data_IF_966315460304
#
_entry.id   IF_966315460304
#
_cell.length_a   1.000
_cell.length_b   1.000
_cell.length_c   1.000
_cell.angle_alpha   90.00
_cell.angle_beta   90.00
_cell.angle_gamma   90.00
#
_symmetry.space_group_name_H-M   'P 1'
#
loop_
_entity.id
_entity.type
_entity.pdbx_description
1 polymer ?
#
# COMPACT_ATOMS: atom_id res chain seq x y z
N UNK A 1 11.94 -1.25 16.99
CA UNK A 1 11.79 -2.08 15.90
C UNK A 1 10.73 -1.99 15.66
N UNK A 2 10.48 -2.53 13.52
CA UNK A 2 9.53 -1.86 13.42
C UNK A 2 8.43 -2.90 13.50
N UNK A 3 7.11 -2.15 13.47
CA UNK A 3 6.12 -3.28 14.07
C UNK A 3 5.30 -3.88 13.25
N UNK A 4 5.73 -3.93 11.68
CA UNK A 4 5.30 -4.52 11.08
C UNK A 4 6.14 -5.36 10.25
N UNK A 5 7.40 -5.73 11.08
CA UNK A 5 8.53 -7.15 10.48
C UNK A 5 7.67 -8.29 10.69
N UNK A 6 6.35 -8.77 11.85
CA UNK A 6 5.62 -9.45 12.54
C UNK A 6 4.51 -9.71 10.64
N UNK A 7 4.10 -8.78 10.26
CA UNK A 7 3.57 -9.50 8.90
C UNK A 7 4.13 -9.62 7.37
N UNK A 8 5.36 -10.13 7.81
CA UNK A 8 6.02 -10.63 6.90
C UNK A 8 6.79 -12.28 7.41
N UNK A 9 6.32 -12.41 8.67
CA UNK A 9 6.74 -13.91 9.02
C UNK A 9 7.92 -13.49 10.38
N UNK A 10 8.01 -12.20 10.97
CA UNK A 10 8.89 -12.59 12.30
C UNK A 10 8.28 -11.98 13.25
N UNK A 11 7.38 -12.71 13.91
CA UNK A 11 6.43 -12.04 15.03
C UNK A 11 7.26 -12.22 16.14
N UNK A 12 8.62 -13.18 16.14
CA UNK A 12 9.23 -13.46 17.38
C UNK A 12 10.45 -12.97 17.94
N UNK A 13 11.11 -12.65 16.38
CA UNK A 13 12.54 -11.36 16.52
C UNK A 13 12.61 -10.85 18.04
N UNK A 14 13.76 -10.46 18.60
CA UNK A 14 14.26 -9.70 19.11
C UNK A 14 15.11 -9.03 18.41
N UNK A 15 15.73 -7.91 19.15
CA UNK A 15 16.59 -7.00 18.60
C UNK A 15 17.85 -7.76 18.04
N UNK A 16 18.46 -8.34 19.07
CA UNK A 16 19.46 -9.22 18.58
C UNK A 16 19.24 -9.81 17.25
N UNK A 17 18.28 -10.47 16.73
CA UNK A 17 17.73 -11.75 15.70
C UNK A 17 17.40 -10.25 14.61
N UNK A 18 16.87 -9.05 14.82
CA UNK A 18 16.85 -7.98 13.69
C UNK A 18 18.45 -7.77 13.41
N UNK A 19 19.67 -7.49 14.44
CA UNK A 19 21.01 -7.34 13.90
C UNK A 19 21.42 -8.35 13.21
N UNK A 20 21.19 -9.60 13.35
CA UNK A 20 21.69 -10.35 12.42
C UNK A 20 21.03 -11.08 11.23
N UNK A 21 19.87 -10.51 11.11
CA UNK A 21 18.93 -10.43 9.73
C UNK A 21 19.63 -9.18 9.19
N UNK A 22 20.05 -7.75 9.56
CA UNK A 22 20.43 -7.06 8.73
C UNK A 22 21.97 -6.96 8.27
N UNK A 23 22.96 -7.82 9.18
CA UNK A 23 24.08 -8.69 8.70
C UNK A 23 23.65 -9.25 7.85
N UNK A 24 22.82 -10.27 7.56
CA UNK A 24 22.32 -11.38 6.42
C UNK A 24 21.54 -10.44 5.08
N UNK A 25 21.33 -9.78 5.36
CA UNK A 25 20.57 -8.70 4.14
C UNK A 25 22.12 -8.09 3.85
N UNK A 26 22.80 -7.62 4.58
CA UNK A 26 24.24 -6.98 3.91
C UNK A 26 24.88 -8.06 3.25
N UNK A 27 25.03 -9.17 3.92
CA UNK A 27 26.00 -9.64 2.82
C UNK A 27 25.43 -10.63 1.55
N UNK A 28 23.95 -11.46 1.78
CA UNK A 28 22.98 -12.30 0.74
C UNK A 28 22.17 -11.21 -0.25
N UNK A 29 22.02 -9.77 -0.23
CA UNK A 29 21.08 -9.22 -0.73
C UNK A 29 20.96 -9.66 -2.59
N UNK A 30 19.89 -9.76 -2.95
CA UNK A 30 19.38 -10.23 -3.86
C UNK A 30 19.59 -8.81 -5.21
N UNK A 31 19.38 -8.09 -4.13
CA UNK A 31 18.98 -6.64 -5.41
C UNK A 31 19.45 -5.12 -4.66
N UNK A 32 20.73 -4.72 -5.21
CA UNK A 32 21.49 -3.80 -4.42
C UNK A 32 21.13 -2.56 -5.38
N UNK A 33 20.84 -1.19 -4.80
CA UNK A 33 20.30 -0.24 -5.72
C UNK A 33 21.21 1.18 -4.87
N UNK A 34 22.12 1.62 -5.80
CA UNK A 34 22.73 3.17 -5.03
C UNK A 34 22.91 3.85 -6.02
N UNK A 35 23.16 5.31 -4.96
CA UNK A 35 22.75 6.38 -5.50
C UNK A 35 23.98 7.54 -4.68
N UNK A 36 24.69 8.44 -5.48
CA UNK A 36 25.49 9.12 -4.74
C UNK A 36 24.91 10.73 -4.04
N UNK A 37 24.78 10.69 -2.94
CA UNK A 37 24.28 11.83 -2.36
C UNK A 37 24.59 13.26 -2.86
N UNK A 38 24.45 14.17 -2.29
CA UNK A 38 24.94 15.70 -2.42
C UNK A 38 26.32 15.86 -1.95
N UNK A 39 26.39 15.26 -0.56
CA UNK A 39 28.01 15.38 -0.23
C UNK A 39 28.56 14.12 -0.60
N UNK A 40 28.54 13.62 -1.75
CA UNK A 40 29.41 12.87 -2.64
C UNK A 40 29.19 11.25 -1.53
N UNK A 41 28.55 10.78 -0.78
CA UNK A 41 28.29 9.98 -0.21
C UNK A 41 27.32 8.53 -0.51
N UNK A 42 28.19 7.68 -0.92
CA UNK A 42 27.64 6.59 -1.38
C UNK A 42 26.44 5.73 -0.31
N UNK A 43 25.37 5.66 -0.58
CA UNK A 43 23.89 5.21 -0.40
C UNK A 43 23.94 4.08 -1.00
N UNK A 44 23.31 3.02 -0.32
CA UNK A 44 22.59 1.80 -1.07
C UNK A 44 21.57 1.71 -0.36
N UNK A 45 20.74 0.82 -1.47
CA UNK A 45 19.46 -0.23 -0.68
C UNK A 45 19.64 -1.48 -0.68
N UNK A 46 19.47 -2.18 0.02
CA UNK A 46 20.04 -3.78 -0.64
C UNK A 46 18.42 -4.42 0.09
N UNK A 47 18.02 -5.33 -1.11
CA UNK A 47 16.84 -5.90 -0.66
C UNK A 47 17.11 -7.48 -0.69
N UNK A 48 16.66 -8.22 0.42
CA UNK A 48 16.57 -9.91 0.53
C UNK A 48 15.28 -10.14 0.65
N UNK A 49 14.77 -11.27 -0.28
CA UNK A 49 13.55 -11.38 -0.51
C UNK A 49 13.42 -12.86 0.47
N UNK A 50 12.45 -13.18 0.97
CA UNK A 50 12.31 -14.07 1.97
C UNK A 50 11.07 -14.97 1.42
N UNK A 51 10.10 -14.43 0.63
CA UNK A 51 9.15 -15.02 0.08
C UNK A 51 8.77 -14.34 -1.56
N UNK A 52 7.63 -14.84 -2.21
CA UNK A 52 7.53 -13.98 -3.10
C UNK A 52 6.99 -12.93 -3.04
N UNK A 53 7.53 -11.69 -3.80
CA UNK A 53 7.52 -10.58 -3.69
C UNK A 53 7.86 -9.80 -1.78
N UNK A 54 8.11 -10.71 -0.88
CA UNK A 54 8.24 -10.05 0.27
C UNK A 54 9.69 -10.35 0.35
N UNK A 55 9.61 -9.08 1.67
CA UNK A 55 11.05 -9.43 1.78
C UNK A 55 11.72 -8.31 2.79
N UNK A 56 12.49 -7.79 3.10
CA UNK A 56 13.35 -6.69 3.71
C UNK A 56 14.24 -5.73 3.29
N UNK A 57 14.42 -4.38 3.39
CA UNK A 57 15.37 -3.65 2.66
C UNK A 57 15.97 -2.78 3.76
N UNK A 58 17.33 -2.90 3.69
CA UNK A 58 18.49 -2.26 4.35
C UNK A 58 18.57 -1.29 3.81
N UNK A 59 18.81 -0.14 4.45
CA UNK A 59 19.03 1.24 3.81
C UNK A 59 20.89 1.59 4.78
N UNK A 60 21.39 2.29 3.97
CA UNK A 60 22.06 2.89 4.74
C UNK A 60 23.82 3.30 3.86
N UNK A 61 24.75 3.86 4.45
CA UNK A 61 26.03 4.58 3.49
C UNK A 61 27.44 3.75 3.35
N UNK A 62 28.09 3.83 2.82
CA UNK A 62 29.49 3.34 2.89
C UNK A 62 30.49 4.73 4.05
N UNK A 63 31.04 4.42 4.81
CA UNK A 63 31.84 5.21 5.51
C UNK A 63 33.12 5.61 5.13
N UNK A 64 33.07 7.04 4.55
CA UNK A 64 33.88 7.38 3.81
C UNK A 64 35.74 6.95 3.69
N UNK A 65 36.19 5.91 3.03
CA UNK A 65 37.43 6.10 2.99
C UNK A 65 37.60 4.59 3.14
N UNK A 66 36.54 3.79 3.70
CA UNK A 66 36.30 2.60 3.78
C UNK A 66 35.46 1.62 3.20
N UNK A 67 35.86 0.75 3.03
CA UNK A 67 34.55 -0.61 2.58
C UNK A 67 33.36 -1.07 3.51
N UNK A 68 33.39 -0.20 4.33
CA UNK A 68 32.43 -0.72 5.70
C UNK A 68 31.09 -0.32 5.07
N UNK A 69 30.10 -0.98 5.19
CA UNK A 69 28.65 -0.41 5.22
C UNK A 69 28.19 -0.53 6.00
N UNK A 70 27.55 0.87 6.86
CA UNK A 70 26.94 1.20 8.05
C UNK A 70 25.71 1.21 7.91
N UNK A 71 24.27 0.43 8.13
CA UNK A 71 23.26 0.29 8.41
C UNK A 71 22.68 1.66 9.09
N UNK A 72 21.49 2.28 8.20
CA UNK A 72 20.97 3.59 8.95
C UNK A 72 19.60 3.29 9.39
N UNK A 73 18.79 2.68 8.60
CA UNK A 73 17.39 1.72 8.98
C UNK A 73 16.99 0.87 8.01
N UNK A 74 16.15 -0.01 8.53
CA UNK A 74 15.30 -1.07 7.38
C UNK A 74 14.18 -0.96 8.00
N UNK A 75 13.42 -1.69 6.62
CA UNK A 75 12.06 -2.22 6.83
C UNK A 75 11.49 -3.42 5.86
N UNK A 76 10.24 -4.19 6.34
CA UNK A 76 9.72 -5.31 5.71
C UNK A 76 9.33 -4.64 4.24
N UNK A 77 8.81 -5.04 3.02
CA UNK A 77 7.99 -4.48 2.12
C UNK A 77 7.20 -5.51 1.68
N UNK A 78 6.48 -5.88 0.72
CA UNK A 78 5.91 -6.20 -0.04
C UNK A 78 5.43 -5.66 -1.66
N UNK A 79 6.08 -6.20 -2.89
CA UNK A 79 5.87 -5.75 -3.68
C UNK A 79 4.71 -5.95 -4.38
N UNK A 80 4.11 -5.05 -4.79
CA UNK A 80 2.45 -5.21 -5.43
C UNK A 80 2.87 -5.40 -7.02
N UNK A 81 1.53 -6.51 -7.08
CA UNK A 81 1.78 -7.31 -8.75
C UNK A 81 1.08 -6.17 -9.53
N UNK A 82 -0.23 -5.14 -9.24
CA UNK A 82 -0.77 -5.01 -10.09
C UNK A 82 -0.35 -3.06 -10.13
N UNK A 83 -0.54 -1.91 -11.17
CA UNK A 83 -0.55 -0.86 -10.88
C UNK A 83 -1.87 -0.51 -10.58
N UNK A 84 -1.79 0.24 -8.81
CA UNK A 84 -2.64 0.74 -7.99
C UNK A 84 -3.73 1.70 -8.10
N UNK A 85 -2.55 2.95 -8.86
CA UNK A 85 -2.73 4.32 -9.03
C UNK A 85 -1.39 4.70 -10.15
N UNK A 86 -2.80 5.46 -11.56
CA UNK A 86 -1.88 6.16 -12.05
C UNK A 86 -1.96 7.96 -12.03
N UNK A 87 -2.41 8.30 -10.90
CA UNK A 87 -2.05 10.33 -10.43
C UNK A 87 -0.44 10.11 -10.39
N UNK A 88 -0.36 11.12 -10.02
CA UNK A 88 0.58 11.99 -9.87
C UNK A 88 1.19 11.65 -8.62
N UNK A 89 2.71 11.58 -8.34
CA UNK A 89 3.03 11.09 -6.92
C UNK A 89 3.89 12.61 -6.89
N UNK A 90 3.56 13.49 -5.81
CA UNK A 90 4.53 14.46 -5.23
C UNK A 90 5.47 13.88 -3.75
N UNK A 91 6.12 14.39 -3.73
CA UNK A 91 7.51 13.40 -2.50
C UNK A 91 7.85 14.37 -1.11
N UNK A 92 7.32 14.40 -0.48
CA UNK A 92 8.17 14.80 0.84
C UNK A 92 9.28 13.96 1.78
N UNK A 93 10.13 14.39 2.39
CA UNK A 93 11.09 13.78 2.85
C UNK A 93 10.35 13.82 4.77
N UNK A 94 10.71 12.79 5.37
CA UNK A 94 10.38 12.25 6.55
C UNK A 94 11.73 12.95 7.39
N UNK A 95 11.06 13.81 8.41
CA UNK A 95 12.40 14.54 9.06
C UNK A 95 12.96 13.94 10.06
N UNK A 96 12.73 12.62 10.31
CA UNK A 96 14.06 11.46 11.05
C UNK A 96 14.51 10.48 10.81
N UNK A 97 14.68 10.58 9.31
CA UNK A 97 15.46 9.46 8.22
C UNK A 97 15.42 9.63 6.71
N UNK A 98 16.37 9.75 6.19
CA UNK A 98 16.74 9.18 4.76
C UNK A 98 15.42 8.60 4.19
N UNK A 99 14.56 8.82 3.77
CA UNK A 99 13.39 8.59 4.09
C UNK A 99 12.09 9.09 2.96
N UNK A 100 11.17 8.70 1.98
CA UNK A 100 9.95 9.99 1.01
C UNK A 100 8.93 8.80 1.72
N UNK A 101 8.56 9.80 1.75
CA UNK A 101 6.85 9.40 1.64
C UNK A 101 6.24 10.15 0.30
N UNK A 102 5.28 9.65 -0.32
CA UNK A 102 4.02 9.90 -1.55
C UNK A 102 3.03 10.06 -1.38
N UNK A 103 2.91 10.91 -2.09
CA UNK A 103 1.64 11.99 -1.77
C UNK A 103 1.02 11.84 -3.26
N UNK A 104 -0.24 10.96 -2.80
CA UNK A 104 -1.29 10.86 -4.09
C UNK A 104 -2.67 11.51 -3.88
N UNK A 105 -3.22 12.17 -4.86
CA UNK A 105 -4.54 12.70 -4.83
C UNK A 105 -5.00 11.26 -5.56
N UNK A 106 -6.14 10.70 -5.16
CA UNK A 106 -6.39 9.87 -5.64
C UNK A 106 -8.03 10.22 -6.21
N UNK A 107 -8.09 10.78 -7.56
CA UNK A 107 -9.72 10.83 -8.09
C UNK A 107 -10.83 10.36 -7.84
N UNK A 108 -10.37 9.02 -7.83
CA UNK A 108 -11.71 8.04 -7.57
C UNK A 108 -11.95 7.77 -6.38
N UNK A 109 -11.29 8.04 -5.10
CA UNK A 109 -11.49 8.42 -4.04
C UNK A 109 -12.34 9.70 -3.76
N UNK A 110 -11.62 11.35 -4.48
CA UNK A 110 -11.84 12.03 -3.62
C UNK A 110 -10.66 12.50 -2.76
N UNK A 111 -10.14 11.50 -2.17
CA UNK A 111 -9.34 11.45 -0.76
C UNK A 111 -7.42 11.28 -0.95
N UNK A 112 -6.85 12.21 -0.78
CA UNK A 112 -5.27 12.40 -0.31
C UNK A 112 -4.74 10.81 0.13
N UNK A 113 -3.87 10.04 -0.34
CA UNK A 113 -3.48 8.81 -0.05
C UNK A 113 -2.04 9.27 0.24
N UNK A 114 -1.60 9.11 1.33
CA UNK A 114 -0.01 9.24 1.42
C UNK A 114 0.76 7.58 1.84
N UNK A 115 1.94 7.44 0.73
CA UNK A 115 2.42 6.23 1.50
C UNK A 115 3.62 6.11 1.15
N UNK A 116 4.52 5.22 2.36
CA UNK A 116 6.04 5.27 2.49
C UNK A 116 6.43 4.50 0.84
N UNK A 117 7.37 5.38 0.58
CA UNK A 117 8.62 4.76 -0.73
C UNK A 117 9.00 3.95 -0.80
N UNK A 118 9.04 2.66 -1.67
CA UNK A 118 9.95 1.73 -1.88
C UNK A 118 11.16 2.19 -1.98
N UNK A 119 11.14 2.44 -3.33
CA UNK A 119 12.26 2.87 -3.92
C UNK A 119 12.46 4.38 -4.04
N UNK A 120 13.33 4.93 -2.85
CA UNK A 120 13.51 6.02 -2.91
C UNK A 120 14.29 6.65 -3.66
N UNK A 121 15.97 5.70 -3.91
CA UNK A 121 16.65 6.37 -4.71
C UNK A 121 16.43 6.18 -6.07
N UNK A 122 16.11 5.48 -6.19
CA UNK A 122 15.22 5.33 -8.09
C UNK A 122 14.03 7.30 -8.18
N UNK A 123 13.21 6.97 -7.00
CA UNK A 123 12.61 8.50 -6.99
C UNK A 123 13.39 9.68 -6.85
N UNK A 124 14.45 9.66 -5.80
CA UNK A 124 15.14 11.12 -5.68
C UNK A 124 16.20 11.06 -7.11
N UNK A 125 16.53 10.24 -8.24
CA UNK A 125 17.13 10.35 -9.47
C UNK A 125 15.84 10.85 -10.39
N UNK A 126 14.92 10.18 -10.11
CA UNK A 126 13.74 10.65 -11.22
C UNK A 126 13.07 12.21 -10.87
N UNK A 127 13.50 12.90 -9.61
CA UNK A 127 13.27 14.26 -9.24
C UNK A 127 14.33 15.19 -10.01
N UNK A 128 15.62 14.89 -9.80
CA UNK A 128 16.79 15.75 -10.48
C UNK A 128 16.55 15.35 -11.77
N UNK A 129 16.15 14.60 -12.41
CA UNK A 129 15.66 14.22 -13.98
C UNK A 129 14.25 14.48 -14.36
N UNK A 130 13.48 15.54 -13.99
CA UNK A 130 11.95 15.79 -14.34
C UNK A 130 11.42 14.12 -14.64
N UNK A 131 11.42 13.29 -14.25
CA UNK A 131 10.26 12.13 -14.71
C UNK A 131 9.49 12.48 -14.48
N UNK A 132 8.29 11.70 -15.69
CA UNK A 132 7.16 11.80 -14.86
C UNK A 132 6.64 10.27 -14.13
N UNK A 133 5.61 10.08 -13.22
CA UNK A 133 5.60 8.74 -12.83
C UNK A 133 4.25 8.17 -13.51
N UNK A 134 4.65 6.85 -14.29
CA UNK A 134 3.64 6.36 -14.84
C UNK A 134 2.61 5.67 -14.44
N UNK A 135 2.82 5.46 -13.17
CA UNK A 135 1.87 4.46 -11.84
C UNK A 135 2.89 4.17 -10.92
N UNK A 136 1.87 3.79 -9.98
CA UNK A 136 2.87 3.22 -8.55
C UNK A 136 1.70 1.75 -8.35
N UNK A 137 2.76 0.86 -7.89
CA UNK A 137 2.39 -0.36 -7.05
C UNK A 137 2.26 -0.16 -5.82
N UNK A 138 1.01 0.32 -4.72
CA UNK A 138 0.24 0.37 -3.78
C UNK A 138 0.57 -1.19 -3.07
N UNK A 139 0.96 -1.47 -1.96
CA UNK A 139 0.83 -3.02 -1.22
C UNK A 139 1.15 -2.65 0.08
N UNK A 140 -0.16 -2.97 0.80
CA UNK A 140 -0.33 -2.80 2.37
C UNK A 140 0.70 -4.19 3.48
N UNK A 141 1.43 -3.75 4.29
CA UNK A 141 1.91 -4.85 5.51
C UNK A 141 0.52 -4.26 6.79
N UNK A 142 0.03 -5.75 7.40
CA UNK A 142 -0.90 -5.58 8.20
C UNK A 142 -0.32 -6.35 9.56
N UNK A 143 -0.19 -5.01 10.59
CA UNK A 143 -0.15 -5.31 11.92
C UNK A 143 -1.19 -6.60 12.35
N UNK A 144 -2.28 -6.27 12.31
CA UNK A 144 -3.42 -7.37 12.40
C UNK A 144 -4.46 -7.29 11.45
N UNK A 145 -5.09 -7.77 11.74
CA UNK A 145 -6.73 -8.23 10.38
C UNK A 145 -7.38 -9.62 10.94
N UNK A 146 -8.77 -9.25 10.44
CA UNK A 146 -9.91 -9.75 10.79
C UNK A 146 -10.88 -10.13 9.41
N UNK A 147 -10.88 -11.23 9.29
CA UNK A 147 -12.20 -11.42 8.18
C UNK A 147 -13.50 -11.47 8.36
N UNK A 148 -14.42 -10.92 7.50
CA UNK A 148 -15.71 -10.25 7.70
C UNK A 148 -16.19 -11.36 7.14
N UNK A 149 -17.73 -11.32 7.11
CA UNK A 149 -18.38 -12.22 5.88
C UNK A 149 -18.36 -11.36 4.71
N UNK A 150 -19.14 -12.05 3.54
CA UNK A 150 -19.75 -11.19 2.26
C UNK A 150 -20.61 -9.98 3.09
N UNK A 151 -21.16 -9.06 2.27
CA UNK A 151 -22.11 -7.84 2.19
C UNK A 151 -23.45 -9.07 1.50
N UNK A 152 -23.92 -9.89 2.04
CA UNK A 152 -25.31 -10.70 1.12
C UNK A 152 -26.26 -9.34 0.41
N UNK A 153 -25.98 -9.01 -0.77
CA UNK A 153 -26.52 -8.44 -1.62
C UNK A 153 -27.80 -9.14 -2.07
N UNK A 154 -28.96 -8.18 -1.76
CA UNK A 154 -30.30 -9.45 -1.84
C UNK A 154 -30.79 -9.15 -3.19
N UNK A 155 -30.52 -10.28 -4.27
CA UNK A 155 -30.52 -10.32 -5.88
C UNK A 155 -28.75 -9.84 -6.74
N UNK A 156 -28.60 -10.53 -7.36
CA UNK A 156 -27.64 -10.47 -8.57
C UNK A 156 -27.80 -9.64 -9.31
N UNK A 157 -29.08 -9.11 -9.59
CA UNK A 157 -29.82 -7.68 -10.28
C UNK A 157 -29.21 -6.96 -9.93
N UNK A 158 -28.60 -6.48 -8.57
CA UNK A 158 -28.17 -5.13 -8.16
C UNK A 158 -26.35 -4.90 -8.40
N UNK A 159 -25.51 -5.97 -9.31
CA UNK A 159 -23.81 -6.15 -9.11
C UNK A 159 -23.94 -5.01 -10.84
N UNK A 160 -24.85 -5.58 -11.34
CA UNK A 160 -24.71 -4.59 -12.53
C UNK A 160 -25.22 -3.47 -12.86
N UNK A 161 -25.56 -3.31 -11.89
CA UNK A 161 -26.87 -1.71 -11.81
C UNK A 161 -25.80 -1.18 -11.35
N UNK A 162 -25.09 -1.59 -10.20
CA UNK A 162 -23.57 -0.21 -9.47
C UNK A 162 -22.92 -0.06 -11.15
N UNK A 163 -22.15 -1.00 -11.58
CA UNK A 163 -21.42 -0.64 -12.62
C UNK A 163 -21.54 0.99 -13.62
N UNK A 164 -23.22 0.22 -13.86
CA UNK A 164 -23.90 1.58 -14.72
C UNK A 164 -24.05 2.76 -13.81
N UNK A 165 -24.26 2.63 -12.51
CA UNK A 165 -24.90 3.98 -11.96
C UNK A 165 -23.31 4.75 -11.87
N UNK A 166 -22.26 4.22 -11.24
CA UNK A 166 -20.85 4.43 -11.04
C UNK A 166 -20.56 5.39 -12.32
N UNK A 167 -20.66 4.79 -13.80
CA UNK A 167 -20.51 5.51 -14.92
C UNK A 167 -21.08 6.41 -14.90
N UNK A 168 -22.47 6.73 -14.67
CA UNK A 168 -23.23 7.60 -15.13
C UNK A 168 -23.00 8.71 -14.04
N UNK A 169 -22.70 8.19 -12.65
CA UNK A 169 -22.23 9.39 -11.77
C UNK A 169 -20.77 10.30 -12.10
N UNK A 170 -19.56 9.25 -12.59
CA UNK A 170 -18.54 9.89 -13.28
C UNK A 170 -18.58 10.57 -14.87
N UNK A 171 -19.83 10.69 -15.18
CA UNK A 171 -20.30 11.45 -16.35
C UNK A 171 -20.84 12.40 -15.94
N UNK A 172 -21.87 12.91 -15.12
CA UNK A 172 -22.47 13.80 -14.15
C UNK A 172 -21.46 14.71 -13.27
N UNK A 173 -20.48 14.15 -12.60
CA UNK A 173 -19.36 14.79 -12.66
C UNK A 173 -18.49 15.93 -13.23
N UNK A 174 -18.23 14.75 -15.04
CA UNK A 174 -17.88 15.62 -15.49
C UNK A 174 -18.31 16.68 -16.32
N UNK A 175 -19.65 16.55 -16.70
CA UNK A 175 -20.57 17.70 -16.76
C UNK A 175 -20.81 18.71 -15.49
N UNK A 176 -20.90 18.39 -14.54
CA UNK A 176 -21.07 19.35 -13.81
C UNK A 176 -19.58 20.05 -13.15
N UNK A 177 -18.32 19.85 -13.58
CA UNK A 177 -17.21 20.97 -13.96
C UNK A 177 -17.41 21.61 -14.86
N UNK A 178 -17.70 21.45 -16.45
CA UNK A 178 -18.14 22.21 -17.61
C UNK A 178 -19.50 23.20 -17.21
N UNK A 179 -19.96 23.25 -15.82
CA UNK A 179 -20.68 24.27 -15.72
C UNK A 179 -22.43 23.89 -16.30
N UNK A 180 -22.86 22.59 -15.99
CA UNK A 180 -23.83 22.14 -16.68
C UNK A 180 -24.67 21.74 -15.36
N UNK A 181 -26.30 23.05 -15.43
CA UNK A 181 -26.56 23.01 -13.97
C UNK A 181 -27.65 21.89 -13.95
N UNK A 182 -28.05 21.38 -15.28
CA UNK A 182 -28.97 20.31 -14.50
C UNK A 182 -28.19 18.60 -13.85
N UNK A 183 -26.96 18.96 -14.18
CA UNK A 183 -26.14 17.70 -13.85
C UNK A 183 -25.70 18.05 -12.34
N UNK A 184 -26.06 19.57 -12.11
CA UNK A 184 -25.87 19.46 -10.44
C UNK A 184 -26.50 19.19 -9.76
N UNK A 185 -27.90 19.66 -10.17
CA UNK A 185 -29.64 19.36 -9.49
C UNK A 185 -29.27 17.57 -9.18
N UNK A 186 -28.92 16.69 -10.30
CA UNK A 186 -29.17 15.76 -10.36
C UNK A 186 -28.06 15.03 -9.07
N UNK A 187 -26.78 15.44 -9.56
CA UNK A 187 -25.99 15.02 -8.30
C UNK A 187 -26.04 15.45 -6.76
N UNK A 188 -26.97 16.46 -6.38
CA UNK A 188 -27.58 17.33 -5.46
C UNK A 188 -28.70 16.38 -4.79
N UNK A 189 -29.74 15.72 -6.08
CA UNK A 189 -30.84 14.83 -5.55
C UNK A 189 -30.41 13.60 -5.37
N UNK A 190 -29.63 13.33 -5.83
CA UNK A 190 -28.48 11.13 -5.70
C UNK A 190 -28.06 11.61 -4.03
N UNK A 191 -27.74 12.89 -4.18
CA UNK A 191 -27.13 13.16 -2.16
C UNK A 191 -27.88 12.95 -1.19
N UNK A 192 -29.22 13.87 -1.44
CA UNK A 192 -29.90 13.73 -0.71
C UNK A 192 -30.84 12.44 -0.26
N UNK A 193 -31.09 11.87 -1.39
CA UNK A 193 -31.51 10.15 -1.42
C UNK A 193 -30.78 9.20 -0.77
N UNK A 194 -29.23 9.42 -0.87
CA UNK A 194 -27.99 8.61 -0.26
C UNK A 194 -28.15 9.10 0.85
N UNK A 195 -28.35 9.98 1.63
CA UNK A 195 -27.79 10.95 2.92
C UNK A 195 -29.08 9.31 3.71
N UNK A 196 -30.43 10.54 3.12
CA UNK A 196 -31.64 9.60 3.35
C UNK A 196 -31.43 8.17 3.82
N UNK A 197 -31.42 7.73 3.20
CA UNK A 197 -31.16 6.34 2.99
C UNK A 197 -30.50 5.59 4.11
N UNK A 198 -29.09 6.34 4.07
CA UNK A 198 -27.90 5.85 4.93
C UNK A 198 -28.32 6.29 5.96
N UNK A 199 -29.70 7.07 6.44
CA UNK A 199 -29.71 7.84 7.97
C UNK A 199 -30.60 6.28 8.52
N UNK A 200 -31.74 6.11 7.80
CA UNK A 200 -32.85 4.97 8.02
C UNK A 200 -31.87 3.63 8.15
N UNK A 201 -31.01 3.16 7.34
CA UNK A 201 -30.14 2.07 7.55
C UNK A 201 -29.41 1.94 9.05
N UNK A 202 -28.94 3.21 9.01
CA UNK A 202 -28.05 2.97 10.33
C UNK A 202 -28.72 2.62 11.53
N UNK A 203 -30.32 2.99 11.73
CA UNK A 203 -30.81 2.73 12.90
C UNK A 203 -31.21 1.60 12.86
N UNK A 204 -31.13 0.72 11.79
CA UNK A 204 -31.43 -0.68 11.86
C UNK A 204 -30.71 -1.85 11.20
N UNK A 205 -29.68 -1.03 10.85
CA UNK A 205 -28.65 -2.35 10.32
C UNK A 205 -27.41 -2.17 10.72
N UNK A 206 -26.33 -3.15 11.17
CA UNK A 206 -25.17 -3.39 11.76
C UNK A 206 -24.25 -2.43 10.83
N UNK A 207 -23.53 -1.37 11.32
CA UNK A 207 -22.42 -0.69 10.29
C UNK A 207 -21.83 -1.13 9.15
N UNK A 208 -21.12 -2.65 9.70
CA UNK A 208 -20.55 -3.24 9.05
C UNK A 208 -21.19 -3.85 7.83
N UNK A 209 -22.14 -3.97 7.47
CA UNK A 209 -23.73 -4.19 6.97
C UNK A 209 -23.94 -2.94 5.72
N UNK A 210 -23.66 -1.55 6.42
CA UNK A 210 -23.66 -0.75 5.56
C UNK A 210 -22.80 -0.32 4.52
N UNK A 211 -21.45 -0.18 5.43
CA UNK A 211 -20.18 0.19 4.80
C UNK A 211 -19.31 -1.08 4.25
N UNK A 212 -19.72 -0.67 2.48
CA UNK A 212 -18.71 -2.16 2.42
C UNK A 212 -17.55 -1.72 1.83
N UNK A 213 -16.48 -0.72 1.99
CA UNK A 213 -15.40 -0.95 2.09
C UNK A 213 -14.82 1.03 2.49
N UNK A 214 -13.38 0.83 2.96
CA UNK A 214 -13.05 1.99 3.50
C UNK A 214 -11.62 2.24 3.63
N UNK A 215 -10.76 3.03 3.71
CA UNK A 215 -9.77 3.22 3.77
C UNK A 215 -9.57 4.58 4.50
N UNK A 216 -9.30 4.68 5.94
CA UNK A 216 -9.44 5.44 6.79
C UNK A 216 -7.93 5.66 7.38
N UNK A 217 -7.06 7.16 7.59
CA UNK A 217 -6.13 7.20 8.51
C UNK A 217 -6.07 6.67 9.92
N UNK A 218 -4.99 6.27 10.00
CA UNK A 218 -4.96 5.92 11.96
C UNK A 218 -3.85 5.98 12.59
N UNK A 219 -4.09 7.22 13.92
CA UNK A 219 -2.70 7.35 14.46
C UNK A 219 -1.99 8.13 13.92
N UNK A 220 -1.00 8.74 14.28
CA UNK A 220 -0.14 10.15 13.75
C UNK A 220 0.67 9.94 12.92
N UNK A 221 0.51 8.40 12.48
CA UNK A 221 1.67 8.32 11.31
C UNK A 221 0.67 8.23 10.23
N UNK A 222 0.87 8.84 8.91
CA UNK A 222 0.08 9.55 7.53
C UNK A 222 0.39 7.88 7.19
N UNK A 223 1.20 7.35 7.17
CA UNK A 223 1.13 5.90 5.72
C UNK A 223 0.07 4.70 6.72
N UNK A 224 -0.37 5.27 7.71
CA UNK A 224 -0.96 4.17 8.54
C UNK A 224 -2.61 4.37 8.21
N UNK A 225 -3.19 3.13 7.77
CA UNK A 225 -4.61 2.99 7.78
C UNK A 225 -5.05 2.01 7.91
N UNK A 226 -6.48 2.37 8.41
CA UNK A 226 -7.31 1.11 8.70
C UNK A 226 -8.53 0.95 7.44
N UNK A 227 -7.73 -0.38 6.97
CA UNK A 227 -8.79 -1.03 5.63
C UNK A 227 -9.35 -1.83 6.20
N UNK A 228 -10.78 -1.51 5.37
CA UNK A 228 -12.14 -2.25 4.89
C UNK A 228 -11.94 -2.90 3.51
N UNK A 229 -11.91 -3.78 2.58
CA UNK A 229 -11.93 -4.24 1.65
C UNK A 229 -12.01 -5.00 1.12
N UNK A 230 -12.61 -6.02 0.05
CA UNK A 230 -13.49 -6.91 -0.56
C UNK A 230 -11.67 -7.83 -0.79
N UNK A 231 -11.83 -9.05 -0.86
CA UNK A 231 -10.99 -10.33 -0.87
C UNK A 231 -11.13 -10.14 -2.55
N UNK A 232 -10.18 -10.19 -3.50
CA UNK A 232 -10.08 -10.65 -4.87
C UNK A 232 -9.57 -11.41 -5.55
N UNK A 233 -8.30 -11.97 -4.42
CA UNK A 233 -7.56 -13.03 -4.96
C UNK A 233 -6.78 -13.16 -3.79
N UNK A 234 -6.34 -14.59 -3.01
CA UNK A 234 -5.36 -15.07 -1.82
C UNK A 234 -4.24 -15.79 -2.99
N UNK A 235 -3.37 -15.73 -1.92
CA UNK A 235 -1.91 -16.95 -2.19
C UNK A 235 -1.48 -17.27 -1.07
N UNK A 236 -0.81 -18.07 -0.24
CA UNK A 236 -0.48 -18.41 0.68
C UNK A 236 1.32 -18.37 1.00
N UNK A 237 2.45 -17.60 1.20
CA UNK A 237 3.80 -17.83 1.44
C UNK A 237 4.03 -18.25 2.89
N UNK A 238 5.11 -18.66 2.84
CA UNK A 238 6.29 -18.96 3.82
C UNK A 238 7.57 -18.30 4.46
N UNK A 239 7.54 -17.91 4.65
CA UNK A 239 8.69 -17.08 5.27
C UNK A 239 9.87 -18.48 5.57
N UNK A 240 10.74 -17.94 4.53
CA UNK A 240 11.99 -18.99 4.32
C UNK A 240 12.72 -18.95 5.64
N UNK A 241 12.95 -17.99 6.09
CA UNK A 241 13.93 -17.84 7.52
C UNK A 241 13.24 -18.48 8.78
N UNK A 242 11.68 -18.26 8.81
CA UNK A 242 11.27 -18.53 10.62
C UNK A 242 10.20 -19.48 10.12
N UNK A 243 9.69 -20.13 8.75
CA UNK A 243 8.85 -20.45 8.18
C UNK A 243 7.48 -20.26 9.01
N UNK A 244 7.47 -19.60 8.95
CA UNK A 244 5.53 -18.26 9.66
C UNK A 244 5.03 -18.49 8.51
N UNK A 245 4.04 -18.81 8.21
CA UNK A 245 3.07 -18.56 7.31
C UNK A 245 2.60 -17.28 7.07
N UNK A 246 2.02 -16.86 5.69
CA UNK A 246 1.68 -15.20 5.49
C UNK A 246 0.67 -15.76 4.42
N UNK A 247 -0.01 -14.94 4.63
CA UNK A 247 -1.23 -14.52 3.75
C UNK A 247 -1.14 -13.52 2.92
N UNK A 248 -1.17 -13.18 1.69
CA UNK A 248 -0.73 -12.24 0.54
C UNK A 248 -2.32 -12.08 0.12
N UNK A 249 -2.97 -11.14 -0.16
CA UNK A 249 -4.50 -11.06 -0.52
C UNK A 249 -4.60 -10.06 -1.12
N UNK A 250 -5.10 -9.94 -2.11
CA UNK A 250 -5.32 -8.60 -2.92
C UNK A 250 -6.47 -8.42 -2.73
N UNK A 251 -6.39 -6.80 -2.13
CA UNK A 251 -7.52 -6.59 -1.86
C UNK A 251 -8.25 -4.97 -2.79
N UNK A 252 -9.77 -4.82 -2.70
CA UNK A 252 -10.23 -3.57 -3.25
C UNK A 252 -11.04 -3.22 -2.10
N UNK A 253 -10.45 -2.10 -2.29
CA UNK A 253 -10.97 -1.01 -1.18
C UNK A 253 -11.05 0.06 -1.85
N UNK A 254 -12.33 0.63 -1.61
CA UNK A 254 -12.64 2.51 -2.43
C UNK A 254 -12.02 2.22 -3.35
N UNK A 255 -12.21 1.55 -4.77
CA UNK A 255 -12.10 1.56 -6.24
C UNK A 255 -10.15 1.37 -6.50
N UNK A 256 -9.57 1.38 -4.97
CA UNK A 256 -8.09 1.04 -5.56
C UNK A 256 -7.93 -0.73 -5.38
N UNK A 257 -7.18 -1.13 -6.33
CA UNK A 257 -6.76 -2.99 -5.98
C UNK A 257 -5.13 -2.68 -6.04
N UNK A 258 -5.00 -3.23 -4.47
CA UNK A 258 -3.39 -3.25 -3.91
C UNK A 258 -3.42 -4.86 -3.15
N UNK A 259 -1.99 -4.87 -3.22
CA UNK A 259 -1.74 -6.89 -2.35
C UNK A 259 -1.50 -5.88 -0.88
N UNK A 260 -2.02 -6.56 -0.15
CA UNK A 260 -1.79 -6.88 1.31
C UNK A 260 -1.41 -8.11 2.17
N UNK A 261 -0.22 -8.02 2.48
CA UNK A 261 0.58 -9.01 3.49
C UNK A 261 -0.24 -9.59 4.64
N UNK A 262 -0.28 -10.50 5.63
CA UNK A 262 -0.51 -10.93 7.24
C UNK A 262 0.17 -12.11 7.61
N UNK A 263 0.75 -12.52 8.64
CA UNK A 263 1.12 -13.40 9.38
C UNK A 263 -0.29 -13.82 9.67
N UNK A 264 -0.23 -15.34 9.50
CA UNK A 264 -1.25 -16.42 9.21
C UNK A 264 -1.96 -16.34 11.26
N UNK A 265 -0.57 -15.63 12.12
CA UNK A 265 -0.88 -15.91 13.60
C UNK A 265 -1.69 -14.20 14.28
N UNK A 266 -1.51 -13.18 13.04
CA UNK A 266 -1.97 -12.03 13.39
C UNK A 266 -3.26 -12.45 12.61
N UNK A 267 -4.09 -12.66 12.17
CA UNK A 267 -5.33 -12.94 11.43
C UNK A 267 -6.72 -13.89 12.03
N UNK A 268 -7.26 -13.01 12.33
CA UNK A 268 -8.31 -13.43 12.72
C UNK A 268 -9.94 -13.89 11.89
N UNK A 269 -10.24 -15.31 11.90
CA UNK A 269 -10.47 -16.02 10.79
C UNK A 269 -10.07 -16.43 9.52
N UNK A 270 -11.06 -17.03 8.65
CA UNK A 270 -10.42 -17.31 7.35
C UNK A 270 -10.54 -17.25 6.56
N UNK A 271 -9.18 -16.33 5.61
CA UNK A 271 -9.41 -15.72 4.30
C UNK A 271 -9.86 -16.02 3.09
N UNK A 272 -11.02 -15.69 2.81
CA UNK A 272 -11.64 -16.42 1.09
C UNK A 272 -11.93 -15.04 0.11
N UNK A 273 -11.81 -15.64 -1.01
CA UNK A 273 -11.93 -14.65 -2.09
C UNK A 273 -14.48 -14.67 -1.83
N UNK A 274 -14.33 -13.14 -1.79
CA UNK A 274 -15.31 -12.67 -1.68
C UNK A 274 -15.75 -12.51 -0.44
N UNK A 275 -15.10 -12.55 0.79
CA UNK A 275 -14.91 -12.11 1.92
C UNK A 275 -14.38 -10.70 2.06
N UNK A 276 -14.66 -9.85 3.24
CA UNK A 276 -13.99 -8.66 3.41
C UNK A 276 -12.51 -8.85 4.35
N UNK A 277 -11.84 -8.07 4.40
CA UNK A 277 -10.75 -8.05 4.84
C UNK A 277 -10.88 -6.60 6.00
N UNK A 278 -10.41 -6.83 7.39
CA UNK A 278 -10.38 -5.58 7.93
C UNK A 278 -9.36 -5.26 8.97
N UNK A 279 -8.37 -4.32 8.94
CA UNK A 279 -7.16 -4.33 9.48
C UNK A 279 -6.47 -3.00 9.43
N UNK A 280 -5.30 -3.22 10.31
CA UNK A 280 -4.68 -1.78 10.24
C UNK A 280 -3.39 -2.73 9.43
N UNK A 281 -2.91 -1.37 8.61
CA UNK A 281 -1.93 -1.57 7.50
C UNK A 281 -1.34 -0.75 7.54
N UNK A 282 -0.20 -0.73 7.19
CA UNK A 282 1.04 0.03 6.65
C UNK A 282 0.73 0.43 5.38
N UNK A 283 0.61 1.44 4.75
CA UNK A 283 0.46 1.63 3.36
C UNK A 283 2.29 1.76 2.90
N UNK A 284 2.30 0.97 2.00
CA UNK A 284 3.78 1.50 0.99
C UNK A 284 3.35 1.45 -0.72
N UNK A 285 4.49 1.63 -1.48
CA UNK A 285 4.36 2.37 -2.74
C UNK A 285 5.26 1.99 -3.18
N UNK A 286 5.71 1.47 -4.51
CA UNK A 286 6.68 1.20 -5.49
C UNK A 286 6.43 2.12 -6.42
N UNK A 287 6.75 3.40 -7.28
CA UNK A 287 6.83 4.40 -7.83
C UNK A 287 7.63 4.07 -8.79
N UNK A 288 6.65 3.77 -10.45
CA UNK A 288 7.52 3.29 -11.99
C UNK A 288 7.33 4.81 -12.93
N UNK A 289 8.81 5.11 -13.23
CA UNK A 289 9.32 5.69 -13.88
C UNK A 289 9.48 5.55 -15.25
N UNK A 290 8.93 6.24 -16.28
CA UNK A 290 9.54 6.27 -17.80
C UNK A 290 10.77 5.80 -17.68
N UNK A 291 11.39 5.06 -18.64
CA UNK A 291 12.58 4.18 -18.92
C UNK A 291 13.43 5.35 -19.25
N UNK A 292 14.77 5.47 -17.93
CA UNK A 292 15.81 5.59 -18.55
C UNK A 292 17.04 4.98 -18.08
N UNK A 293 17.65 4.07 -18.87
CA UNK A 293 18.47 2.96 -17.82
C UNK A 293 18.93 2.98 -16.40
N UNK A 294 18.40 2.03 -16.27
CA UNK A 294 19.03 1.71 -14.64
C UNK A 294 20.33 0.84 -14.65
N UNK A 295 20.93 1.02 -14.05
CA UNK A 295 22.38 -0.12 -13.48
C UNK A 295 21.68 -0.73 -12.40
N UNK A 296 20.88 -1.29 -12.80
CA UNK A 296 20.77 -2.75 -11.22
C UNK A 296 21.57 -3.80 -11.79
N UNK A 297 22.73 -3.56 -10.85
CA UNK A 297 23.12 -4.69 -11.35
C UNK A 297 22.44 -6.20 -10.04
N UNK A 298 21.95 -7.18 -11.34
CA UNK A 298 21.65 -8.53 -10.48
C UNK A 298 22.88 -9.49 -10.15
N UNK A 299 23.19 -9.96 -9.03
CA UNK A 299 24.31 -10.90 -8.90
C UNK A 299 23.73 -12.32 -9.45
#
# INVERSE_FOLDING_TARGET
>A
MNKFLKSIGFSDFNREDVEKLIKKVDKDAQIITFCKLIDNTEYEEKEFEIADNIGIKVCGYYRKGTDEFVPEYYFPFLNGTNISTKEKVEFERYYDKEALCGICDEVRMGVTLIFYVQNMLSCTESIKEKRSSKGTYLAGLAESGRILLPIVQKSKKKASIKNSSETIRDDLIAKAREGDESAVEDLMQSEIDTYSNLTQRVKSEDILSIVSTSIIPYGVEPDIYNVLGNIVAIRKEENSITKEKIYVMKIEANRIIFDLCINEKDLLGEPKVGRRFKGKVWLQGRVCFSFGLFKSEKM
#
